data_IF_103349903943
#
_entry.id   IF_103349903943
#
_cell.length_a   1.000
_cell.length_b   1.000
_cell.length_c   1.000
_cell.angle_alpha   90.00
_cell.angle_beta   90.00
_cell.angle_gamma   90.00
#
_symmetry.space_group_name_H-M   'P 1'
#
loop_
_entity.id
_entity.type
_entity.pdbx_description
1 polymer ?
#
# COMPACT_ATOMS: atom_id res chain seq x y z
N UNK A 1 -13.29 14.09 0.50
CA UNK A 1 -12.24 13.77 0.89
C UNK A 1 -11.73 12.67 -0.49
N UNK A 2 -9.99 13.38 -0.79
CA UNK A 2 -9.37 12.44 -1.75
C UNK A 2 -8.99 11.02 -1.26
N UNK A 3 -9.87 10.51 -2.34
CA UNK A 3 -9.19 9.11 -2.49
C UNK A 3 -7.93 8.70 -3.29
N UNK A 4 -6.90 8.22 -3.25
CA UNK A 4 -5.66 8.11 -3.78
C UNK A 4 -4.35 8.14 -2.81
N UNK A 5 -3.08 7.74 -3.96
CA UNK A 5 -1.78 8.07 -3.25
C UNK A 5 -1.13 9.25 -3.05
N UNK A 6 -2.00 10.52 -1.93
CA UNK A 6 -2.01 11.63 -1.30
C UNK A 6 -0.68 11.76 -1.58
N UNK A 7 -0.15 13.02 -2.28
CA UNK A 7 1.43 13.27 -2.29
C UNK A 7 2.22 12.10 -2.79
N UNK A 8 2.15 11.22 -3.48
CA UNK A 8 2.97 10.21 -4.03
C UNK A 8 4.45 10.76 -4.16
N UNK A 9 3.83 11.57 -5.67
CA UNK A 9 5.20 12.11 -6.46
C UNK A 9 6.29 12.56 -5.01
N UNK A 10 5.95 13.08 -4.16
CA UNK A 10 6.99 13.94 -3.44
C UNK A 10 7.50 12.86 -2.70
N UNK A 11 6.50 12.02 -1.72
CA UNK A 11 6.82 10.80 -1.14
C UNK A 11 8.07 9.79 -1.49
N UNK A 12 7.41 9.61 -2.88
CA UNK A 12 8.36 8.22 -3.72
C UNK A 12 9.55 8.83 -3.85
N UNK A 13 9.88 10.18 -4.04
CA UNK A 13 11.53 11.34 -4.27
C UNK A 13 12.07 10.62 -2.77
N UNK A 14 11.05 11.00 -1.94
CA UNK A 14 11.93 10.93 0.02
C UNK A 14 12.12 9.20 -0.09
N UNK A 15 11.58 8.30 -0.25
CA UNK A 15 11.83 7.30 0.06
C UNK A 15 12.74 6.16 -1.26
N UNK A 16 12.59 6.85 -2.33
CA UNK A 16 13.96 6.52 -3.40
C UNK A 16 14.93 7.21 -2.83
N UNK A 17 15.17 8.07 -2.58
CA UNK A 17 16.45 8.52 -2.57
C UNK A 17 17.02 8.32 -0.75
N UNK A 18 16.33 7.61 -0.08
CA UNK A 18 16.68 6.67 1.48
C UNK A 18 16.85 5.31 0.92
N UNK A 19 16.35 4.98 -0.46
CA UNK A 19 16.90 3.19 -0.97
C UNK A 19 18.11 3.17 -1.29
N UNK A 20 19.05 1.90 -1.74
CA UNK A 20 20.08 1.58 -2.68
C UNK A 20 19.97 2.13 -3.95
N UNK A 21 21.35 2.48 -4.31
CA UNK A 21 21.08 3.08 -5.91
C UNK A 21 20.25 1.70 -6.54
N UNK A 22 19.73 1.93 -7.75
CA UNK A 22 19.05 1.10 -8.64
C UNK A 22 18.02 0.47 -8.06
N UNK A 23 16.95 0.80 -6.84
CA UNK A 23 16.23 -0.08 -6.30
C UNK A 23 14.62 1.49 -6.60
N UNK A 24 13.85 1.35 -6.91
CA UNK A 24 12.49 2.32 -6.58
C UNK A 24 12.11 1.63 -5.76
N UNK A 25 10.82 2.57 -5.75
CA UNK A 25 9.60 2.16 -4.71
C UNK A 25 8.00 2.26 -5.35
N UNK A 26 7.60 0.98 -4.66
CA UNK A 26 6.09 1.14 -5.43
C UNK A 26 5.17 0.99 -4.19
N UNK A 27 4.12 1.72 -4.61
CA UNK A 27 3.00 1.47 -3.31
C UNK A 27 1.71 1.32 -3.97
N UNK A 28 1.01 0.60 -3.06
CA UNK A 28 -0.38 0.07 -3.76
C UNK A 28 -1.45 0.08 -2.10
N UNK A 29 -2.64 0.15 -2.67
CA UNK A 29 -3.34 1.12 -1.22
C UNK A 29 -5.22 0.29 -1.57
N UNK A 30 -5.66 0.23 -0.91
CA UNK A 30 -6.84 -0.73 -0.53
C UNK A 30 -7.86 0.18 0.76
N UNK A 31 -8.57 0.14 1.09
CA UNK A 31 -9.94 0.45 1.61
C UNK A 31 -10.82 -0.27 2.10
N UNK A 32 -11.17 -0.68 3.28
CA UNK A 32 -11.94 -1.86 3.44
C UNK A 32 -13.76 -1.79 3.60
N UNK A 33 -14.88 -2.43 3.67
CA UNK A 33 -15.95 -2.33 3.83
C UNK A 33 -16.19 -1.29 5.58
N UNK A 34 -17.56 -0.72 5.21
CA UNK A 34 -17.63 -0.46 6.22
C UNK A 34 -17.98 -1.54 7.28
N UNK A 35 -17.87 -1.14 8.68
CA UNK A 35 -18.03 -1.88 9.95
C UNK A 35 -17.03 -3.20 9.99
N UNK A 36 -15.65 -3.40 9.13
CA UNK A 36 -15.65 -4.36 9.59
C UNK A 36 -14.12 -4.03 10.85
N UNK A 37 -13.57 -5.52 11.66
CA UNK A 37 -12.87 -5.38 12.11
C UNK A 37 -11.19 -5.12 11.68
N UNK A 38 -10.54 -4.97 12.49
CA UNK A 38 -8.96 -5.14 11.95
C UNK A 38 -8.86 -5.54 11.27
N UNK A 39 -8.79 -7.05 11.89
CA UNK A 39 -8.63 -8.43 11.05
C UNK A 39 -8.84 -8.58 9.71
N UNK A 40 -10.81 -8.43 9.59
CA UNK A 40 -11.48 -8.37 8.46
C UNK A 40 -10.85 -7.17 7.56
N UNK A 41 -10.74 -6.27 7.75
CA UNK A 41 -10.21 -5.25 6.85
C UNK A 41 -8.88 -5.85 5.94
N UNK A 42 -8.34 -5.99 7.08
CA UNK A 42 -6.69 -6.48 6.69
C UNK A 42 -6.69 -7.43 5.47
N UNK A 43 -7.44 -8.19 5.66
CA UNK A 43 -8.18 -9.69 4.71
C UNK A 43 -8.17 -9.47 3.71
N UNK A 44 -9.64 -8.40 3.75
CA UNK A 44 -10.10 -7.79 2.37
C UNK A 44 -9.42 -7.12 1.88
N UNK A 45 -8.48 -6.41 2.18
CA UNK A 45 -7.08 -5.12 1.85
C UNK A 45 -6.56 -5.92 0.98
N UNK A 46 -6.06 -7.27 1.46
CA UNK A 46 -4.66 -8.14 0.51
C UNK A 46 -5.94 -8.70 -0.23
N UNK A 47 -6.97 -9.29 -0.20
CA UNK A 47 -7.56 -9.76 -1.48
C UNK A 47 -7.62 -8.71 -2.14
N UNK A 48 -8.20 -7.35 -2.40
CA UNK A 48 -8.42 -6.34 -3.13
C UNK A 48 -6.97 -5.83 -4.14
N UNK A 49 -5.44 -5.99 -2.96
CA UNK A 49 -4.56 -6.00 -3.99
C UNK A 49 -4.35 -7.30 -4.56
N UNK A 50 -4.71 -8.70 -4.56
CA UNK A 50 -4.52 -9.71 -5.09
C UNK A 50 -5.38 -9.42 -6.32
N UNK A 51 -6.65 -9.30 -6.39
CA UNK A 51 -7.41 -9.20 -7.34
C UNK A 51 -6.85 -8.09 -8.86
N UNK A 52 -5.91 -7.08 -8.42
CA UNK A 52 -5.17 -5.98 -9.40
C UNK A 52 -3.57 -6.54 -9.99
N UNK A 53 -3.93 -7.21 -11.03
CA UNK A 53 -2.68 -7.29 -11.94
C UNK A 53 -1.36 -6.74 -11.39
N UNK A 54 -1.86 -5.01 -11.59
CA UNK A 54 -0.87 -3.88 -11.18
C UNK A 54 -0.31 -4.36 -9.67
N UNK A 55 -1.68 -3.95 -8.71
CA UNK A 55 -1.23 -4.55 -7.23
C UNK A 55 -0.39 -5.52 -6.98
N UNK A 56 -0.91 -6.54 -7.22
CA UNK A 56 -0.61 -8.27 -7.23
C UNK A 56 1.07 -8.47 -7.90
N UNK A 57 1.62 -7.94 -8.81
CA UNK A 57 2.78 -7.71 -9.63
C UNK A 57 3.84 -7.07 -8.65
N UNK A 58 3.62 -6.10 -7.94
CA UNK A 58 4.54 -5.53 -6.78
C UNK A 58 4.53 -5.89 -5.39
N UNK A 59 3.49 -6.48 -4.85
CA UNK A 59 3.41 -7.49 -3.57
C UNK A 59 4.09 -8.68 -3.53
N UNK A 60 4.00 -9.66 -5.09
CA UNK A 60 4.23 -10.76 -5.10
C UNK A 60 5.94 -10.87 -5.74
N UNK A 61 6.31 -9.66 -5.49
CA UNK A 61 8.07 -9.70 -6.41
C UNK A 61 9.05 -10.16 -5.19
N UNK A 62 9.87 -10.72 -5.49
CA UNK A 62 10.86 -11.01 -4.69
C UNK A 62 11.26 -9.29 -3.91
N UNK A 63 10.63 -8.67 -2.59
CA UNK A 63 10.86 -7.56 -2.12
C UNK A 63 11.69 -7.60 -1.05
N UNK A 64 12.87 -6.91 -1.31
CA UNK A 64 14.09 -7.20 -0.23
C UNK A 64 13.54 -5.89 1.03
N UNK A 65 13.04 -4.59 0.58
CA UNK A 65 12.58 -3.79 0.99
C UNK A 65 10.88 -3.47 1.46
N UNK A 66 9.99 -3.74 2.45
CA UNK A 66 8.93 -3.40 2.30
C UNK A 66 8.32 -3.10 3.34
N UNK A 67 7.40 -2.28 3.55
CA UNK A 67 6.29 -1.79 4.88
C UNK A 67 5.08 -1.63 4.56
N UNK A 68 3.95 -1.92 4.96
CA UNK A 68 2.47 -1.72 4.95
C UNK A 68 1.94 -1.66 6.37
N UNK A 69 0.93 -0.67 6.60
CA UNK A 69 0.15 0.11 7.35
C UNK A 69 -0.96 0.20 7.28
N UNK A 70 -2.01 -0.24 8.23
CA UNK A 70 -3.34 0.46 8.05
C UNK A 70 -4.08 1.47 9.17
N UNK A 71 -4.88 2.10 8.36
CA UNK A 71 -5.12 3.27 9.45
C UNK A 71 -6.73 3.40 9.53
N UNK A 72 -7.62 2.91 10.87
CA UNK A 72 -8.80 3.45 10.52
C UNK A 72 -9.29 5.33 10.61
N UNK A 73 -10.38 5.55 9.14
CA UNK A 73 -10.92 6.82 9.42
C UNK A 73 -11.97 6.78 10.70
N UNK A 74 -11.96 8.31 10.20
CA UNK A 74 -13.62 8.92 11.25
C UNK A 74 -14.98 8.66 10.90
N UNK A 75 -14.37 7.22 9.72
CA UNK A 75 -15.91 7.23 8.59
C UNK A 75 -16.16 5.52 9.54
N UNK A 76 -14.99 4.63 9.83
CA UNK A 76 -15.46 3.42 10.26
C UNK A 76 -14.27 2.90 9.21
N UNK A 77 -13.75 3.21 8.00
CA UNK A 77 -13.20 2.49 6.76
C UNK A 77 -11.50 2.45 7.29
N UNK A 78 -11.57 1.48 6.95
CA UNK A 78 -9.82 0.87 7.15
C UNK A 78 -8.94 1.42 6.05
N UNK A 79 -7.45 2.06 5.92
CA UNK A 79 -7.23 2.38 4.26
C UNK A 79 -5.85 1.47 4.77
N UNK A 80 -5.78 0.98 4.44
CA UNK A 80 -4.41 0.18 3.87
C UNK A 80 -3.69 0.68 3.04
N UNK A 81 -1.97 0.31 3.26
CA UNK A 81 -1.02 0.90 2.24
C UNK A 81 0.12 -0.08 2.40
N UNK A 82 0.99 -0.51 1.19
CA UNK A 82 1.92 -1.27 1.14
C UNK A 82 2.91 -0.26 0.46
N UNK A 83 3.87 -0.60 0.14
CA UNK A 83 4.92 -0.06 -0.06
C UNK A 83 6.50 -1.06 -0.21
N UNK A 84 6.90 -0.99 -1.53
CA UNK A 84 7.39 -2.45 -2.10
C UNK A 84 8.75 -1.96 -2.95
N UNK A 85 10.20 -2.51 -2.45
CA UNK A 85 11.52 -1.55 -3.00
C UNK A 85 11.41 -2.61 -4.36
N UNK A 86 11.43 -2.61 -5.60
CA UNK A 86 11.91 -3.17 -6.62
C UNK A 86 13.25 -2.93 -7.62
N UNK A 87 13.97 -3.58 -7.82
CA UNK A 87 15.34 -3.08 -8.79
C UNK A 87 14.57 -2.83 -10.70
#
# INVERSE_FOLDING_TARGET
RLQGHHQWGTRFQRIVGRLPNGVTAREVCAESWPGESLVEAAIECVRCWRLSDGHWSAVRAPNRFFGYDMKRGGNGIWYATGIFGAR
#
